data_IF_891747389831
#
_entry.id   IF_891747389831
#
_cell.length_a   1.000
_cell.length_b   1.000
_cell.length_c   1.000
_cell.angle_alpha   90.00
_cell.angle_beta   90.00
_cell.angle_gamma   90.00
#
_symmetry.space_group_name_H-M   'P 1'
#
loop_
_entity.id
_entity.type
_entity.pdbx_description
1 polymer ?
#
# COMPACT_ATOMS: atom_id res chain seq x y z
N UNK A 1 -3.97 -7.26 -1.39
CA UNK A 1 -5.23 -7.39 -2.00
C UNK A 1 -5.33 -7.30 -3.19
N UNK A 2 -5.18 -6.01 -3.67
CA UNK A 2 -5.83 -5.65 -4.92
C UNK A 2 -4.76 -6.54 -6.30
N UNK A 3 -3.97 -7.34 -6.03
CA UNK A 3 -3.38 -8.25 -6.97
C UNK A 3 -4.57 -9.74 -6.84
N UNK A 4 -4.99 -10.31 -5.66
CA UNK A 4 -5.49 -11.23 -5.21
C UNK A 4 -6.67 -11.04 -6.07
N UNK A 5 -7.44 -9.76 -5.99
CA UNK A 5 -8.84 -9.86 -6.83
C UNK A 5 -8.49 -9.85 -8.14
N UNK A 6 -7.70 -9.67 -8.86
CA UNK A 6 -7.41 -9.16 -10.47
C UNK A 6 -7.06 -10.66 -10.76
N UNK A 7 -6.03 -11.74 -9.81
CA UNK A 7 -6.11 -13.50 -10.15
C UNK A 7 -7.17 -13.76 -9.70
N UNK A 8 -8.29 -13.81 -8.90
CA UNK A 8 -9.25 -14.33 -8.85
C UNK A 8 -10.31 -13.75 -10.11
N UNK A 9 -10.23 -12.96 -10.42
CA UNK A 9 -11.36 -12.42 -11.50
C UNK A 9 -10.33 -12.74 -12.80
N UNK A 10 -9.75 -13.37 -12.91
CA UNK A 10 -8.81 -14.06 -14.09
C UNK A 10 -8.34 -12.72 -15.05
N UNK A 11 -7.92 -11.84 -14.34
CA UNK A 11 -7.62 -10.41 -15.36
C UNK A 11 -5.96 -10.33 -15.18
N UNK A 12 -5.67 -11.22 -14.49
CA UNK A 12 -3.70 -11.58 -13.56
C UNK A 12 -3.40 -12.98 -13.67
N UNK A 13 -2.61 -13.64 -14.28
CA UNK A 13 -1.81 -15.04 -13.68
C UNK A 13 -1.39 -14.91 -12.45
N UNK A 14 -1.07 -16.35 -11.60
CA UNK A 14 0.08 -16.24 -10.90
C UNK A 14 1.36 -15.94 -10.97
N UNK A 15 1.35 -16.13 -12.07
CA UNK A 15 2.72 -16.12 -12.79
C UNK A 15 3.07 -14.23 -12.75
N UNK A 16 2.11 -13.49 -13.19
CA UNK A 16 2.47 -11.77 -13.15
C UNK A 16 2.49 -11.27 -12.08
N UNK A 17 1.87 -11.89 -11.00
CA UNK A 17 2.27 -11.50 -9.87
C UNK A 17 4.17 -12.06 -9.39
N UNK A 18 4.19 -13.21 -9.30
CA UNK A 18 5.44 -13.99 -8.96
C UNK A 18 6.42 -13.22 -9.66
N UNK A 19 6.45 -12.51 -11.36
CA UNK A 19 7.37 -11.80 -12.05
C UNK A 19 7.31 -10.56 -11.50
N UNK A 20 6.11 -9.92 -10.71
CA UNK A 20 6.62 -8.35 -10.12
C UNK A 20 6.77 -9.07 -9.08
N UNK A 21 7.36 -9.96 -7.94
CA UNK A 21 7.93 -9.65 -6.74
C UNK A 21 9.03 -9.86 -6.64
N UNK A 22 9.60 -11.15 -8.00
CA UNK A 22 10.88 -11.61 -8.31
C UNK A 22 11.59 -10.74 -9.12
N UNK A 23 11.14 -10.36 -10.61
CA UNK A 23 11.89 -9.94 -11.60
C UNK A 23 13.06 -10.84 -11.80
N UNK A 24 14.11 -10.29 -12.65
CA UNK A 24 15.01 -10.51 -13.13
C UNK A 24 16.52 -11.28 -12.11
N UNK A 25 15.98 -11.17 -10.61
CA UNK A 25 16.79 -11.87 -9.60
C UNK A 25 17.38 -13.23 -9.75
N UNK A 26 16.11 -13.77 -10.08
CA UNK A 26 17.38 -15.26 -10.64
C UNK A 26 17.80 -15.22 -11.75
N UNK A 27 18.02 -14.38 -12.90
CA UNK A 27 18.80 -14.38 -14.14
C UNK A 27 20.27 -13.88 -13.57
N UNK A 28 21.06 -14.31 -14.34
CA UNK A 28 22.26 -14.31 -14.56
C UNK A 28 22.88 -13.38 -15.69
N UNK A 29 23.70 -12.16 -15.36
CA UNK A 29 23.94 -11.12 -16.45
C UNK A 29 24.90 -11.68 -17.48
N UNK A 30 25.84 -13.09 -17.18
CA UNK A 30 26.56 -13.38 -18.35
C UNK A 30 25.62 -14.45 -19.15
N UNK A 31 24.03 -14.83 -18.75
CA UNK A 31 23.50 -15.75 -19.43
C UNK A 31 22.21 -14.91 -20.33
N UNK A 32 22.17 -13.74 -20.16
CA UNK A 32 21.00 -13.19 -20.84
C UNK A 32 21.34 -12.74 -22.26
N UNK A 33 20.66 -11.75 -22.75
CA UNK A 33 21.05 -10.92 -23.89
C UNK A 33 22.33 -9.50 -23.61
N UNK A 34 22.96 -9.49 -23.98
CA UNK A 34 24.24 -8.26 -23.73
C UNK A 34 23.48 -6.80 -23.65
N UNK A 35 23.59 -6.37 -22.60
CA UNK A 35 23.19 -4.78 -22.18
C UNK A 35 23.65 -4.05 -22.91
N UNK A 36 23.10 -3.35 -23.29
CA UNK A 36 23.19 -2.02 -24.72
C UNK A 36 23.57 -0.98 -23.89
N UNK A 37 22.66 -1.14 -23.16
CA UNK A 37 22.32 0.54 -21.94
C UNK A 37 23.58 0.72 -20.99
N UNK A 38 24.32 1.48 -21.09
CA UNK A 38 25.25 2.11 -20.39
C UNK A 38 24.60 3.12 -19.08
N UNK A 39 23.51 3.54 -19.17
CA UNK A 39 23.12 4.19 -18.16
C UNK A 39 22.32 3.58 -17.25
N UNK A 40 21.83 2.18 -17.57
CA UNK A 40 21.14 1.15 -16.42
C UNK A 40 21.86 0.02 -15.73
N UNK A 41 21.52 -0.33 -14.81
CA UNK A 41 22.42 -0.83 -13.97
C UNK A 41 22.23 -2.78 -14.84
N UNK A 42 22.86 -3.70 -13.73
CA UNK A 42 22.77 -5.08 -14.43
C UNK A 42 21.59 -5.39 -14.00
N UNK A 43 21.09 -5.06 -12.39
CA UNK A 43 20.12 -5.75 -11.83
C UNK A 43 18.63 -5.13 -12.79
N UNK A 44 18.37 -3.86 -13.33
CA UNK A 44 17.85 -3.40 -13.69
C UNK A 44 17.56 -4.18 -15.19
N UNK A 45 18.66 -4.16 -15.85
CA UNK A 45 18.72 -5.10 -17.10
C UNK A 45 17.97 -6.02 -16.72
N UNK A 46 18.15 -7.12 -16.07
CA UNK A 46 17.86 -8.41 -16.09
C UNK A 46 16.39 -8.30 -15.48
N UNK A 47 15.56 -7.20 -15.09
CA UNK A 47 14.22 -7.28 -14.79
C UNK A 47 13.46 -6.96 -16.25
N UNK A 48 14.36 -5.76 -16.93
CA UNK A 48 13.85 -5.67 -18.31
C UNK A 48 13.99 -7.20 -19.31
N UNK A 49 15.13 -7.79 -18.88
CA UNK A 49 15.01 -9.38 -20.24
C UNK A 49 13.75 -9.90 -19.24
N UNK A 50 13.99 -10.21 -18.03
CA UNK A 50 12.84 -11.18 -17.39
C UNK A 50 11.21 -10.69 -17.63
N UNK A 51 10.89 -9.48 -17.85
CA UNK A 51 9.59 -8.84 -18.23
C UNK A 51 9.48 -8.93 -19.89
N UNK A 52 10.56 -9.36 -20.68
CA UNK A 52 10.09 -8.79 -21.92
C UNK A 52 10.11 -10.78 -21.86
N UNK A 53 10.88 -11.48 -21.48
CA UNK A 53 10.15 -13.00 -21.88
C UNK A 53 9.63 -13.60 -20.86
N UNK A 54 8.89 -13.29 -20.08
CA UNK A 54 7.81 -13.62 -19.12
C UNK A 54 6.68 -12.56 -19.51
N UNK A 55 6.43 -12.16 -20.37
CA UNK A 55 5.15 -11.17 -20.33
C UNK A 55 4.73 -11.39 -21.79
N UNK A 56 4.23 -11.33 -22.47
CA UNK A 56 3.90 -11.71 -24.17
C UNK A 56 3.60 -9.60 -24.12
N UNK A 57 2.80 -9.05 -23.17
CA UNK A 57 2.55 -7.83 -23.40
C UNK A 57 3.60 -6.44 -23.98
N UNK A 58 4.82 -7.08 -23.07
CA UNK A 58 6.49 -6.32 -23.49
C UNK A 58 7.24 -7.11 -24.11
N UNK A 59 6.85 -8.16 -24.66
CA UNK A 59 7.56 -9.22 -25.72
C UNK A 59 9.00 -8.24 -26.47
N UNK A 60 7.96 -7.01 -26.86
CA UNK A 60 9.40 -6.21 -27.50
C UNK A 60 10.01 -5.53 -26.88
N UNK A 61 9.67 -5.06 -25.57
CA UNK A 61 10.26 -4.18 -24.76
C UNK A 61 12.10 -3.76 -25.02
N UNK A 62 12.63 -4.81 -25.16
CA UNK A 62 14.12 -4.69 -25.91
C UNK A 62 14.20 -3.77 -26.74
N UNK A 63 13.45 -4.38 -28.03
CA UNK A 63 13.81 -3.35 -29.76
C UNK A 63 12.41 -2.29 -29.29
N UNK A 64 11.93 -1.99 -28.41
CA UNK A 64 11.79 -0.60 -28.44
C UNK A 64 12.80 0.68 -27.66
N UNK A 65 12.89 -0.14 -27.16
CA UNK A 65 14.18 0.49 -25.82
C UNK A 65 15.42 1.40 -26.77
N UNK A 66 16.08 -0.25 -27.36
CA UNK A 66 17.08 0.09 -28.51
C UNK A 66 16.72 1.06 -29.35
N UNK A 67 15.47 1.26 -30.43
CA UNK A 67 15.37 1.96 -31.40
C UNK A 67 14.79 3.30 -30.44
N UNK A 68 14.51 4.01 -29.64
CA UNK A 68 14.24 5.05 -28.77
C UNK A 68 14.68 5.35 -27.41
N UNK A 69 16.14 5.03 -27.57
CA UNK A 69 16.84 4.94 -26.11
C UNK A 69 16.82 6.24 -25.77
N UNK A 70 16.94 7.37 -26.94
CA UNK A 70 17.18 8.61 -25.97
C UNK A 70 16.04 8.98 -24.91
N UNK A 71 14.34 8.64 -25.64
CA UNK A 71 13.71 8.85 -24.61
C UNK A 71 13.18 7.95 -23.22
N UNK A 72 13.93 6.63 -23.54
CA UNK A 72 14.10 5.44 -22.39
C UNK A 72 14.74 6.04 -21.48
N UNK A 73 16.07 6.63 -21.76
CA UNK A 73 17.50 7.29 -21.09
C UNK A 73 16.26 7.96 -20.44
N UNK A 74 15.79 9.50 -20.84
CA UNK A 74 15.46 10.63 -20.17
C UNK A 74 13.99 10.08 -18.93
N UNK A 75 13.30 9.33 -19.66
CA UNK A 75 12.31 8.91 -18.65
C UNK A 75 13.13 7.96 -17.66
N UNK A 76 14.01 7.50 -17.58
CA UNK A 76 14.64 6.46 -16.55
C UNK A 76 15.19 7.29 -15.32
N UNK A 77 15.88 8.27 -16.78
CA UNK A 77 16.54 9.39 -15.22
C UNK A 77 15.56 10.59 -14.41
N UNK A 78 14.31 10.55 -15.06
CA UNK A 78 13.34 11.43 -14.47
C UNK A 78 13.17 11.74 -12.72
N UNK A 79 12.74 12.26 -11.82
CA UNK A 79 12.74 11.68 -10.86
C UNK A 79 11.49 11.35 -10.26
N UNK A 80 10.54 11.69 -11.11
CA UNK A 80 9.11 10.78 -10.85
C UNK A 80 8.22 10.53 -12.46
N UNK A 81 9.12 9.36 -12.97
CA UNK A 81 9.19 8.50 -14.19
C UNK A 81 7.53 7.47 -14.26
N UNK A 82 7.19 7.51 -12.50
CA UNK A 82 5.63 6.96 -12.41
C UNK A 82 4.63 8.04 -12.80
N UNK A 83 4.60 9.11 -13.06
CA UNK A 83 3.87 9.86 -13.09
C UNK A 83 4.12 10.45 -14.87
N UNK A 84 5.47 10.41 -15.38
CA UNK A 84 5.66 10.89 -16.95
C UNK A 84 4.59 9.73 -17.53
N UNK A 85 5.04 10.10 -18.79
CA UNK A 85 4.99 9.41 -20.13
C UNK A 85 5.14 7.95 -20.62
N UNK A 86 5.15 6.92 -20.41
CA UNK A 86 6.09 5.99 -20.68
C UNK A 86 6.21 5.84 -22.42
N UNK A 87 7.34 6.02 -22.51
CA UNK A 87 7.71 5.92 -24.03
C UNK A 87 7.61 4.70 -24.60
N UNK A 88 7.10 4.59 -26.02
CA UNK A 88 6.52 3.74 -26.65
C UNK A 88 5.04 2.70 -26.21
N UNK A 89 5.22 2.86 -25.06
CA UNK A 89 3.87 2.11 -24.33
C UNK A 89 2.31 2.43 -23.49
N UNK A 90 2.46 4.22 -23.39
CA UNK A 90 1.86 4.96 -22.62
C UNK A 90 0.37 4.64 -22.99
N UNK A 91 0.47 4.94 -24.60
CA UNK A 91 -1.38 4.75 -24.98
C UNK A 91 -1.93 3.22 -25.14
N UNK A 92 -0.92 2.32 -25.29
CA UNK A 92 -1.42 0.76 -25.08
C UNK A 92 -1.77 0.63 -24.23
N UNK A 93 -0.53 1.27 -23.02
CA UNK A 93 -1.36 0.26 -21.54
C UNK A 93 -2.73 1.17 -21.35
N UNK A 94 -3.19 2.70 -21.88
CA UNK A 94 -4.22 3.32 -21.41
C UNK A 94 -5.51 2.48 -21.86
N UNK A 95 -5.14 2.09 -23.07
CA UNK A 95 -6.25 1.36 -23.68
C UNK A 95 -6.60 0.12 -23.41
N UNK A 96 -5.95 -0.53 -22.50
CA UNK A 96 -6.20 -1.79 -21.35
C UNK A 96 -6.72 -1.28 -19.72
N UNK A 97 -8.22 -0.97 -20.24
CA UNK A 97 -8.86 -0.75 -18.44
C UNK A 97 -9.01 -1.75 -17.46
N UNK A 98 -8.67 -2.89 -18.13
CA UNK A 98 -8.48 -3.76 -16.90
C UNK A 98 -7.27 -4.55 -16.03
N UNK A 99 -6.30 -4.02 -16.82
CA UNK A 99 -5.08 -4.77 -16.53
C UNK A 99 -3.71 -3.78 -16.80
N UNK A 100 -4.08 -2.58 -17.53
CA UNK A 100 -3.26 -1.12 -17.70
C UNK A 100 -2.57 -0.53 -16.78
N UNK A 101 -3.02 -0.49 -15.36
CA UNK A 101 -2.82 -0.11 -14.10
C UNK A 101 -1.48 -1.04 -13.74
N UNK A 102 -1.84 -2.54 -14.11
CA UNK A 102 -0.68 -3.56 -13.35
C UNK A 102 0.56 -3.40 -14.41
N UNK A 103 0.34 -3.29 -15.74
CA UNK A 103 1.20 -3.34 -16.47
C UNK A 103 2.46 -1.87 -16.02
N UNK A 104 1.70 -0.54 -16.02
CA UNK A 104 1.99 0.72 -15.61
C UNK A 104 3.35 0.17 -14.48
N UNK A 105 2.96 -0.11 -13.56
CA UNK A 105 3.23 -0.47 -12.26
C UNK A 105 4.41 -2.00 -12.10
N UNK A 106 4.06 -2.47 -13.15
CA UNK A 106 5.36 -4.09 -13.51
C UNK A 106 6.25 -3.08 -13.89
N UNK A 107 6.12 -2.51 -15.05
CA UNK A 107 7.38 -1.83 -15.88
C UNK A 107 7.81 -0.81 -15.15
N UNK A 108 7.45 0.36 -14.19
CA UNK A 108 7.87 0.90 -13.45
C UNK A 108 9.13 0.15 -12.40
N UNK A 109 8.23 -0.93 -11.77
CA UNK A 109 9.39 -1.83 -10.45
C UNK A 109 10.04 -2.36 -11.35
N UNK A 110 10.23 -2.34 -12.74
CA UNK A 110 10.91 -3.40 -13.38
C UNK A 110 12.26 -2.09 -13.24
N UNK A 111 12.14 -1.25 -14.41
CA UNK A 111 13.00 -0.28 -14.42
C UNK A 111 13.83 0.81 -13.14
N UNK A 112 12.58 1.11 -12.30
CA UNK A 112 12.64 2.00 -11.18
C UNK A 112 11.89 1.58 -9.67
N UNK A 113 12.69 0.90 -9.32
CA UNK A 113 12.73 -0.25 -8.10
C UNK A 113 12.09 1.09 -6.96
N UNK A 114 13.02 1.56 -6.76
CA UNK A 114 12.99 3.13 -6.01
C UNK A 114 11.23 4.10 -6.13
N UNK A 115 10.88 3.81 -7.04
CA UNK A 115 9.31 4.82 -7.48
C UNK A 115 8.37 3.30 -7.45
N UNK A 116 8.84 2.20 -6.67
CA UNK A 116 7.82 1.37 -6.63
C UNK A 116 6.30 1.17 -5.63
N UNK A 117 6.80 1.64 -4.57
CA UNK A 117 5.40 1.63 -3.66
C UNK A 117 4.90 3.27 -4.27
N UNK A 118 5.14 3.79 -4.82
CA UNK A 118 4.27 5.26 -5.24
C UNK A 118 3.48 4.63 -6.48
N UNK A 119 4.09 4.46 -7.71
CA UNK A 119 3.26 3.43 -8.70
C UNK A 119 2.50 2.43 -7.95
N UNK A 120 2.67 1.51 -6.43
CA UNK A 120 1.80 1.20 -6.11
C UNK A 120 0.35 1.11 -5.55
N UNK A 121 0.56 2.53 -5.30
CA UNK A 121 -0.50 3.70 -4.56
C UNK A 121 -1.52 3.63 -5.84
N UNK A 122 -0.79 4.20 -6.59
CA UNK A 122 -1.38 4.61 -8.09
C UNK A 122 -1.90 3.64 -8.91
N UNK A 123 -1.48 2.27 -8.97
CA UNK A 123 -1.64 1.21 -9.38
C UNK A 123 -2.85 1.02 -8.99
N UNK A 124 -3.34 0.67 -7.29
CA UNK A 124 -4.26 0.34 -6.39
C UNK A 124 -5.97 1.65 -6.81
N UNK A 125 -4.83 2.68 -6.56
CA UNK A 125 -6.48 4.00 -7.12
C UNK A 125 -7.20 3.44 -8.56
N UNK A 126 -5.92 3.20 -9.46
CA UNK A 126 -6.61 3.09 -10.93
C UNK A 126 -7.31 1.36 -11.39
N UNK A 127 -6.72 0.88 -10.28
CA UNK A 127 -7.87 -0.62 -10.49
C UNK A 127 -9.32 -0.62 -10.26
N UNK A 128 -9.85 -0.77 -11.54
CA UNK A 128 -11.50 -0.55 -11.35
C UNK A 128 -12.17 -1.93 -10.10
N UNK A 129 -11.59 -2.50 -9.55
CA UNK A 129 -12.40 -3.32 -8.60
C UNK A 129 -11.77 -3.05 -7.12
N UNK A 130 -10.85 -1.77 -7.11
CA UNK A 130 -10.21 -1.01 -6.03
C UNK A 130 -10.92 0.07 -5.94
N UNK A 131 -10.19 1.51 -6.09
CA UNK A 131 -10.26 2.45 -5.88
C UNK A 131 -9.49 3.62 -4.51
N UNK A 132 -9.74 4.61 -5.41
CA UNK A 132 -8.63 5.84 -4.17
C UNK A 132 -9.01 5.63 -2.80
N UNK A 133 -9.94 4.92 -2.30
CA UNK A 133 -10.28 4.82 -0.41
C UNK A 133 -9.19 3.87 -0.24
N UNK A 134 -8.77 2.94 -1.21
CA UNK A 134 -7.97 1.64 -0.37
C UNK A 134 -6.53 2.54 -0.27
N UNK A 135 -6.21 3.32 -0.99
CA UNK A 135 -4.70 4.18 -0.65
C UNK A 135 -4.68 5.75 -0.26
N UNK A 136 -6.06 6.04 0.13
CA UNK A 136 -6.31 7.33 1.04
C UNK A 136 -6.01 7.23 2.23
N UNK A 137 -5.55 8.36 3.33
CA UNK A 137 -5.60 7.78 4.57
C UNK A 137 -6.92 7.82 5.27
N UNK A 138 -6.98 7.05 6.25
CA UNK A 138 -8.31 6.79 7.22
C UNK A 138 -7.91 8.26 8.10
N UNK A 139 -9.52 9.00 7.74
CA UNK A 139 -9.59 10.06 8.88
C UNK A 139 -10.51 9.21 10.08
N UNK A 140 -10.17 7.83 10.50
CA UNK A 140 -11.11 7.01 11.69
C UNK A 140 -11.48 8.28 12.75
N UNK A 141 -12.62 8.94 12.86
CA UNK A 141 -12.77 10.32 14.30
C UNK A 141 -12.99 9.42 14.76
N UNK A 142 -13.16 10.02 16.67
CA UNK A 142 -14.02 9.64 17.85
C UNK A 142 -15.60 8.90 17.55
N UNK A 143 -15.68 9.84 17.20
CA UNK A 143 -17.12 9.52 16.78
C UNK A 143 -17.79 7.96 15.79
N UNK A 144 -16.80 7.97 15.15
CA UNK A 144 -16.82 6.95 14.34
C UNK A 144 -16.52 5.63 14.86
N UNK A 145 -15.36 5.82 15.92
CA UNK A 145 -15.12 4.43 16.68
C UNK A 145 -16.34 4.49 17.47
N UNK A 146 -17.18 5.10 18.06
CA UNK A 146 -18.15 5.37 18.77
C UNK A 146 -19.34 4.31 18.28
N UNK A 147 -19.76 4.98 17.34
CA UNK A 147 -20.55 4.29 16.39
C UNK A 147 -21.00 3.14 15.55
N UNK A 148 -19.36 2.60 16.28
CA UNK A 148 -19.12 1.05 15.83
C UNK A 148 -18.84 0.28 16.86
N UNK A 149 -18.40 0.98 17.78
CA UNK A 149 -18.41 0.42 19.29
C UNK A 149 -19.36 -0.40 19.86
N UNK A 150 -19.24 -1.62 20.56
CA UNK A 150 -20.32 -2.43 21.26
C UNK A 150 -19.80 -2.68 22.80
N UNK A 151 -20.68 -2.46 24.03
CA UNK A 151 -20.19 -2.54 25.39
C UNK A 151 -19.24 -4.11 25.58
N UNK A 152 -19.68 -4.73 24.86
CA UNK A 152 -19.12 -6.12 25.47
C UNK A 152 -17.93 -6.17 24.37
N UNK A 153 -17.75 -5.55 23.81
CA UNK A 153 -15.97 -5.67 22.96
C UNK A 153 -14.93 -4.46 23.23
N UNK A 154 -14.26 -4.64 24.05
CA UNK A 154 -13.39 -3.51 24.18
C UNK A 154 -12.76 -2.63 22.99
N UNK A 155 -12.68 -1.46 23.25
CA UNK A 155 -11.61 -0.74 21.84
C UNK A 155 -10.58 -0.86 22.33
N UNK A 156 -9.56 -0.73 21.64
CA UNK A 156 -7.40 -0.65 21.67
C UNK A 156 -7.14 -0.13 20.90
N UNK A 157 -6.86 1.15 21.35
CA UNK A 157 -5.93 2.55 20.85
C UNK A 157 -4.57 2.46 20.44
N UNK A 158 -3.72 2.10 19.55
CA UNK A 158 -2.51 1.97 18.93
C UNK A 158 -2.13 3.15 18.92
N UNK A 159 -1.02 3.78 20.08
CA UNK A 159 -0.86 4.53 19.90
C UNK A 159 0.80 5.62 19.38
N UNK A 160 1.20 6.69 18.81
CA UNK A 160 2.09 6.95 18.58
C UNK A 160 3.40 7.48 19.97
N UNK A 161 3.93 7.90 19.46
CA UNK A 161 4.34 8.40 20.94
C UNK A 161 4.27 9.76 20.79
N UNK A 162 3.82 10.39 21.99
CA UNK A 162 3.34 11.32 21.84
C UNK A 162 1.24 12.01 21.86
N UNK A 163 0.95 11.04 21.50
CA UNK A 163 -0.06 10.88 20.96
C UNK A 163 -1.02 10.33 22.55
N UNK A 164 -1.99 10.99 22.44
CA UNK A 164 -3.15 10.83 23.84
C UNK A 164 -4.88 10.58 23.48
N UNK A 165 -5.52 9.73 23.13
CA UNK A 165 -6.11 10.42 22.62
C UNK A 165 -7.74 10.23 24.43
N UNK A 166 -7.02 10.39 25.27
CA UNK A 166 -7.74 10.98 26.27
C UNK A 166 -8.75 11.70 26.57
N UNK A 167 -8.13 13.54 26.04
CA UNK A 167 -8.90 14.48 25.85
C UNK A 167 -10.45 14.10 24.97
N UNK A 168 -9.82 13.81 23.64
CA UNK A 168 -10.91 13.41 22.44
C UNK A 168 -12.03 12.63 22.82
N UNK A 169 -11.84 11.30 24.09
CA UNK A 169 -12.37 10.54 24.46
C UNK A 169 -13.30 11.20 25.40
N UNK A 170 -13.09 12.40 26.31
CA UNK A 170 -13.64 12.96 27.56
C UNK A 170 -14.73 14.01 26.78
N UNK A 171 -13.97 14.66 25.52
CA UNK A 171 -14.89 15.49 24.55
C UNK A 171 -16.18 14.65 23.94
N UNK A 172 -16.02 13.64 23.51
CA UNK A 172 -17.01 12.62 23.16
C UNK A 172 -18.14 12.47 23.96
N UNK A 173 -17.64 12.05 25.39
CA UNK A 173 -18.52 11.66 26.26
C UNK A 173 -19.19 12.72 26.65
N UNK A 174 -18.22 14.29 26.80
CA UNK A 174 -19.50 15.40 27.12
C UNK A 174 -20.45 15.89 25.76
N UNK A 175 -20.00 15.70 25.14
CA UNK A 175 -21.07 16.07 23.63
C UNK A 175 -22.38 14.93 23.51
N UNK A 176 -22.32 13.21 23.58
CA UNK A 176 -22.83 12.37 23.52
C UNK A 176 -23.78 12.41 24.77
N UNK A 177 -23.78 13.10 26.09
CA UNK A 177 -24.05 13.46 27.74
C UNK A 177 -23.50 12.13 28.13
N UNK A 178 -22.70 11.35 27.77
CA UNK A 178 -22.52 10.55 28.85
C UNK A 178 -21.79 10.53 29.93
N UNK A 179 -21.79 9.75 31.21
CA UNK A 179 -20.59 10.26 32.15
C UNK A 179 -19.17 10.16 31.56
N UNK A 180 -18.60 11.12 32.29
CA UNK A 180 -16.89 11.09 32.35
C UNK A 180 -16.79 10.04 32.62
N UNK A 181 -15.76 9.42 31.80
CA UNK A 181 -14.79 8.08 31.89
C UNK A 181 -13.83 7.93 32.88
N UNK A 182 -13.64 6.69 33.55
CA UNK A 182 -12.81 6.17 34.93
C UNK A 182 -11.74 6.30 34.20
N UNK A 183 -10.70 7.11 34.25
CA UNK A 183 -9.26 6.93 33.47
C UNK A 183 -8.42 5.94 34.78
N UNK A 184 -7.54 5.26 34.00
CA UNK A 184 -7.27 4.48 35.32
C UNK A 184 -5.16 4.22 34.04
N UNK A 185 -4.34 5.12 34.78
CA UNK A 185 -3.17 4.65 34.45
C UNK A 185 -2.57 3.91 34.92
N UNK A 186 -2.34 2.18 34.13
CA UNK A 186 -2.04 1.12 34.44
C UNK A 186 -0.26 1.18 34.47
N UNK A 187 0.20 0.72 35.57
CA UNK A 187 1.48 0.41 36.49
C UNK A 187 1.55 -0.64 37.22
N UNK A 188 2.87 -1.07 38.01
CA UNK A 188 2.97 -1.52 38.65
C UNK A 188 1.81 -1.64 40.15
N UNK A 189 1.05 -2.58 40.37
CA UNK A 189 0.29 -2.46 41.17
C UNK A 189 -0.96 -2.02 41.07
N UNK A 190 -2.02 -1.01 39.82
CA UNK A 190 -2.54 -0.90 39.08
C UNK A 190 -3.81 -1.81 38.83
N UNK A 191 -3.36 -2.84 38.66
CA UNK A 191 -4.42 -4.19 38.17
C UNK A 191 -5.90 -4.24 38.64
N UNK A 192 -5.65 -3.92 40.36
CA UNK A 192 -7.53 -4.40 41.34
C UNK A 192 -7.61 -3.22 41.27
N UNK A 193 -6.96 -2.16 41.32
CA UNK A 193 -8.11 -0.83 40.75
C UNK A 193 -8.80 -0.59 39.38
N UNK A 194 -8.36 -1.24 38.15
CA UNK A 194 -8.38 -1.34 36.58
C UNK A 194 -9.63 -2.36 36.87
N UNK A 195 -9.42 -3.74 37.35
CA UNK A 195 -10.56 -3.74 37.29
C UNK A 195 -11.93 -3.98 38.45
N UNK A 196 -11.42 -3.10 39.79
CA UNK A 196 -12.67 -2.08 40.27
C UNK A 196 -13.52 -1.42 39.02
N UNK A 197 -12.54 -0.70 38.74
CA UNK A 197 -13.52 0.61 37.46
C UNK A 197 -14.24 -0.62 36.61
N UNK A 198 -13.42 -1.21 35.50
CA UNK A 198 -14.28 -2.11 34.85
C UNK A 198 -15.27 -2.94 35.35
N UNK A 199 -15.19 -3.45 35.93
CA UNK A 199 -16.74 -4.45 36.98
C UNK A 199 -18.28 -2.89 37.52
N UNK A 200 -17.18 -2.03 37.90
CA UNK A 200 -18.55 -0.96 38.35
C UNK A 200 -18.75 -0.13 37.13
N UNK A 201 -18.19 -0.43 36.30
CA UNK A 201 -18.61 0.38 34.66
C UNK A 201 -19.46 -0.26 34.04
N UNK A 202 -19.84 -1.68 33.72
CA UNK A 202 -20.22 -2.51 33.55
C UNK A 202 -21.82 -2.11 34.23
N UNK A 203 -22.03 -2.06 35.27
CA UNK A 203 -23.10 -2.16 35.90
C UNK A 203 -23.67 -0.70 35.97
N UNK A 204 -22.94 0.35 36.09
CA UNK A 204 -23.28 2.01 35.70
C UNK A 204 -23.38 2.51 34.26
N UNK A 205 -22.89 0.93 33.48
CA UNK A 205 -23.14 2.28 31.63
C UNK A 205 -22.02 3.57 31.97
N UNK A 206 -20.68 3.33 32.36
CA UNK A 206 -19.58 4.24 32.54
C UNK A 206 -18.35 3.52 31.75
N UNK A 207 -17.70 4.49 30.78
CA UNK A 207 -16.57 4.48 29.95
C UNK A 207 -15.45 4.12 31.41
N UNK A 208 -14.08 3.14 31.00
CA UNK A 208 -12.99 2.99 31.47
C UNK A 208 -12.03 2.81 30.17
N UNK A 209 -11.57 4.00 30.57
CA UNK A 209 -9.99 3.69 30.09
C UNK A 209 -8.83 4.05 30.66
N UNK A 210 -8.36 2.45 30.03
CA UNK A 210 -6.79 2.13 30.70
C UNK A 210 -6.01 2.49 29.53
N UNK A 211 -4.61 3.55 30.55
CA UNK A 211 -3.68 4.22 29.87
C UNK A 211 -2.48 3.31 30.30
N UNK A 212 -1.41 3.59 29.56
CA UNK A 212 -0.46 2.90 29.94
C UNK A 212 0.05 1.28 29.79
N UNK A 213 -1.26 0.29 29.10
CA UNK A 213 -1.28 -0.83 28.87
C UNK A 213 0.14 -1.35 28.68
#
# INVERSE_FOLDING_TARGET
>A
VAMKVLVAAGLLKSSDVTLFLRGGAALDINSVRRKPFQWMSNDVWLNVVELSNSNNYFSNLVSDMNSNELAWKRWYEDNEPEQSIIPDYEQSILDQPDIGPFLRLLLVRCLRLDRSILASRDFIRATKQMGPTYVEPVTDTMEMVYEAMSPDIPVVFLLSRGDDPTDSIETLCRKKKLPAPAVISLGEGQEPVAVKAINSGVVNGTWVLLQNC
#
